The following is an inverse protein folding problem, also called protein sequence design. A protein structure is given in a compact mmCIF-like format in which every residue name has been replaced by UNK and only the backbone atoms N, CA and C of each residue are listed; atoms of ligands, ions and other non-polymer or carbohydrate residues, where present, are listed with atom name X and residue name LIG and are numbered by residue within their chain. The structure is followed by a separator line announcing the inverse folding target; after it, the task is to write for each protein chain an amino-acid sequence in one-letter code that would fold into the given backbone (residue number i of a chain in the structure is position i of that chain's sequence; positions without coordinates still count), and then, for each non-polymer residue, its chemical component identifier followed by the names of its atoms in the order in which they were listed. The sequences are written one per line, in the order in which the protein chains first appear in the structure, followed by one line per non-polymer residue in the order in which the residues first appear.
data_IF_526389038463
#
_entry.id   IF_526389038463
#
_cell.length_a   1.000
_cell.length_b   1.000
_cell.length_c   1.000
_cell.angle_alpha   90.00
_cell.angle_beta   90.00
_cell.angle_gamma   90.00
#
_symmetry.space_group_name_H-M   'P 1'
#
loop_
_entity.id
_entity.type
_entity.pdbx_description
1 polymer ?
#
# COMPACT_ATOMS: atom_id res chain seq x y z
N UNK A 1 13.31 33.56 2.06
CA UNK A 1 12.63 32.30 2.42
C UNK A 1 11.09 32.05 2.54
N UNK A 2 10.16 31.86 1.57
CA UNK A 2 8.74 31.83 2.02
C UNK A 2 8.58 30.58 2.74
N UNK A 3 7.66 30.62 3.74
CA UNK A 3 7.91 29.36 4.70
C UNK A 3 6.77 28.44 3.98
N UNK A 4 8.32 27.47 4.13
CA UNK A 4 8.01 25.93 2.94
C UNK A 4 6.94 25.33 4.08
N UNK A 5 5.42 25.08 3.34
CA UNK A 5 4.62 24.28 3.97
C UNK A 5 4.82 23.17 3.25
N UNK A 6 5.34 21.94 4.72
CA UNK A 6 5.46 20.47 3.88
C UNK A 6 3.80 19.77 4.84
N UNK A 7 3.03 19.54 3.88
CA UNK A 7 1.71 18.21 3.92
C UNK A 7 1.75 17.16 4.19
N UNK A 8 1.31 16.68 5.39
CA UNK A 8 1.22 15.48 5.71
C UNK A 8 0.40 14.96 6.04
N UNK A 9 -0.43 15.26 5.98
CA UNK A 9 -1.93 14.39 6.30
C UNK A 9 -2.59 14.40 4.82
N UNK A 10 -3.15 13.40 4.97
CA UNK A 10 -4.21 13.11 3.70
C UNK A 10 -5.24 14.25 3.62
N UNK A 11 -5.88 14.55 2.81
CA UNK A 11 -7.06 15.33 2.79
C UNK A 11 -8.34 14.72 3.08
N UNK A 12 -9.14 15.11 3.79
CA UNK A 12 -10.56 14.75 4.78
C UNK A 12 -11.74 14.65 3.31
N UNK A 13 -12.91 13.92 3.25
CA UNK A 13 -14.29 14.57 2.37
C UNK A 13 -14.96 15.31 3.05
N UNK A 14 -15.47 16.13 2.27
CA UNK A 14 -16.43 17.00 2.83
C UNK A 14 -17.72 16.47 3.50
N UNK A 15 -17.90 15.12 2.32
CA UNK A 15 -18.92 14.42 3.59
C UNK A 15 -18.25 13.13 3.74
N UNK A 16 -18.94 12.47 5.19
CA UNK A 16 -18.50 10.87 5.50
C UNK A 16 -19.89 10.37 5.20
N UNK A 17 -19.01 9.20 4.50
CA UNK A 17 -19.95 8.38 3.40
C UNK A 17 -20.23 7.10 4.67
N UNK A 18 -21.35 6.48 4.97
CA UNK A 18 -21.09 5.31 5.81
C UNK A 18 -20.53 4.22 5.22
N UNK A 19 -19.07 3.29 6.10
CA UNK A 19 -18.45 2.21 5.40
C UNK A 19 -19.59 0.77 5.35
N UNK A 20 -19.40 -0.38 4.92
CA UNK A 20 -19.69 -1.51 5.18
C UNK A 20 -18.22 -2.74 4.90
N UNK A 21 -17.76 -3.42 6.28
CA UNK A 21 -17.02 -3.97 6.08
C UNK A 21 -17.05 -5.18 5.47
N UNK A 22 -16.57 -6.02 4.37
CA UNK A 22 -16.41 -7.60 4.50
C UNK A 22 -15.14 -7.81 4.42
N UNK A 23 -15.01 -8.70 5.91
CA UNK A 23 -14.00 -9.32 5.89
C UNK A 23 -13.27 -8.21 7.52
N UNK A 24 -12.66 -9.29 8.68
CA UNK A 24 -12.81 -8.75 10.07
C UNK A 24 -11.58 -9.38 10.15
N UNK A 25 -10.71 -9.44 9.47
CA UNK A 25 -9.17 -10.28 9.74
C UNK A 25 -8.16 -9.30 10.30
N UNK A 26 -7.34 -9.16 10.49
CA UNK A 26 -5.71 -8.49 11.42
C UNK A 26 -6.02 -7.68 10.74
N UNK A 27 -5.69 -7.25 9.42
CA UNK A 27 -5.62 -5.95 8.69
C UNK A 27 -6.61 -4.81 9.06
N UNK A 28 -8.11 -5.30 9.40
CA UNK A 28 -9.16 -4.56 9.33
C UNK A 28 -9.16 -4.27 11.00
N UNK A 29 -8.76 -5.08 11.77
CA UNK A 29 -8.99 -4.87 13.15
C UNK A 29 -7.38 -4.45 13.46
N UNK A 30 -6.41 -4.07 13.11
CA UNK A 30 -4.90 -3.74 13.61
C UNK A 30 -4.79 -2.34 12.76
N UNK A 31 -5.12 -2.08 11.89
CA UNK A 31 -5.76 -0.74 11.24
C UNK A 31 -6.64 -0.15 10.25
N UNK A 32 -7.43 -0.59 9.64
CA UNK A 32 -8.69 -0.04 9.22
C UNK A 32 -9.93 0.72 10.24
N UNK A 33 -9.95 -0.30 11.12
CA UNK A 33 -10.92 0.67 12.27
C UNK A 33 -10.17 1.60 12.93
N UNK A 34 -8.88 1.62 13.87
CA UNK A 34 -8.27 2.17 13.85
C UNK A 34 -8.12 3.78 13.13
N UNK A 35 -7.97 3.27 11.82
CA UNK A 35 -8.26 4.32 10.68
C UNK A 35 -9.38 5.27 10.76
N UNK A 36 -10.41 4.54 10.97
CA UNK A 36 -11.69 5.08 10.52
C UNK A 36 -12.69 6.13 12.27
N UNK A 37 -12.04 5.15 13.05
CA UNK A 37 -12.22 5.85 14.65
C UNK A 37 -11.31 6.91 14.75
N UNK A 38 -10.18 6.95 14.36
CA UNK A 38 -9.33 8.17 14.24
C UNK A 38 -9.37 9.53 13.06
N UNK A 39 -10.14 9.10 12.19
CA UNK A 39 -10.54 10.48 11.09
C UNK A 39 -12.63 10.48 11.26
N UNK A 40 -13.17 9.95 12.25
CA UNK A 40 -14.46 10.00 12.61
C UNK A 40 -15.36 9.41 11.50
N UNK A 41 -14.75 8.27 10.85
CA UNK A 41 -15.50 7.55 9.92
C UNK A 41 -16.31 6.59 10.74
N UNK A 42 -17.64 6.79 10.24
CA UNK A 42 -18.35 5.91 11.06
C UNK A 42 -18.50 4.17 10.01
N UNK A 43 -18.68 2.63 10.70
CA UNK A 43 -18.79 1.72 10.23
C UNK A 43 -19.85 1.24 10.41
N UNK A 44 -21.25 1.05 9.24
CA UNK A 44 -22.67 0.94 9.71
C UNK A 44 -22.99 -0.33 9.62
N UNK A 45 -22.01 -1.20 9.35
CA UNK A 45 -22.19 -2.33 9.35
C UNK A 45 -21.02 -3.65 9.10
N UNK A 46 -20.91 -4.87 9.38
CA UNK A 46 -20.12 -5.75 9.04
C UNK A 46 -20.19 -7.42 8.88
N UNK A 47 -19.52 -8.41 7.99
CA UNK A 47 -20.06 -9.51 7.79
C UNK A 47 -18.63 -10.32 7.62
N UNK A 48 -18.13 -11.28 8.10
CA UNK A 48 -17.30 -12.56 8.56
C UNK A 48 -17.40 -13.36 8.03
N UNK A 49 -16.86 -14.56 7.21
CA UNK A 49 -17.64 -15.74 7.19
C UNK A 49 -17.35 -16.35 8.87
N UNK A 50 -16.53 -15.95 9.61
CA UNK A 50 -16.59 -16.36 11.14
C UNK A 50 -17.50 -15.32 11.79
N UNK A 51 -18.07 -15.70 12.13
CA UNK A 51 -19.57 -15.40 12.47
C UNK A 51 -19.34 -14.66 14.54
N UNK A 52 -18.58 -15.72 14.85
CA UNK A 52 -17.78 -15.15 16.16
C UNK A 52 -16.76 -13.88 16.29
N UNK A 53 -15.81 -14.27 15.53
CA UNK A 53 -15.16 -12.83 15.00
C UNK A 53 -15.79 -11.71 14.38
N UNK A 54 -17.21 -11.51 13.66
CA UNK A 54 -17.50 -10.48 13.44
C UNK A 54 -18.47 -10.19 14.40
N UNK A 55 -18.99 -10.79 15.28
CA UNK A 55 -20.22 -10.16 16.33
C UNK A 55 -18.91 -9.77 17.33
N UNK A 56 -17.69 -9.99 17.47
CA UNK A 56 -16.43 -9.56 19.01
C UNK A 56 -16.33 -8.18 18.26
N UNK A 57 -15.76 -8.34 16.70
CA UNK A 57 -15.85 -7.04 16.39
C UNK A 57 -16.70 -5.86 16.36
N UNK A 58 -17.93 -6.31 16.40
CA UNK A 58 -18.96 -5.17 16.31
C UNK A 58 -18.71 -4.68 17.13
N UNK A 59 -18.83 -5.95 18.49
CA UNK A 59 -18.84 -5.11 20.39
C UNK A 59 -17.84 -4.35 20.21
N UNK A 60 -16.69 -4.86 20.40
CA UNK A 60 -15.65 -4.06 20.24
C UNK A 60 -15.43 -2.68 19.52
N UNK A 61 -15.40 -2.44 18.42
CA UNK A 61 -15.51 -0.85 17.87
C UNK A 61 -17.07 -0.32 17.36
N UNK A 62 -18.10 -0.85 18.39
CA UNK A 62 -19.44 -0.49 18.24
C UNK A 62 -20.09 -0.34 16.99
N UNK A 63 -19.69 -0.65 16.07
CA UNK A 63 -20.46 -1.38 14.94
C UNK A 63 -22.35 -1.82 15.55
N UNK A 64 -22.61 -1.06 14.61
CA UNK A 64 -24.48 -1.26 15.12
C UNK A 64 -25.38 -2.54 14.62
N UNK A 65 -24.20 -3.36 13.59
CA UNK A 65 -24.67 -4.50 12.93
C UNK A 65 -23.58 -5.58 12.51
N UNK A 66 -23.60 -6.20 12.91
CA UNK A 66 -22.67 -7.55 12.26
C UNK A 66 -24.07 -8.94 11.48
N UNK A 67 -23.23 -9.03 10.56
CA UNK A 67 -24.62 -9.74 9.58
C UNK A 67 -24.08 -11.35 10.01
N UNK A 68 -24.98 -12.09 9.28
CA UNK A 68 -24.54 -13.78 9.83
C UNK A 68 -24.46 -14.13 8.31
N UNK A 69 -24.77 -13.29 6.94
CA UNK A 69 -24.62 -13.67 5.35
C UNK A 69 -24.34 -12.31 4.82
N UNK A 70 -23.33 -12.94 3.57
CA UNK A 70 -23.04 -11.08 3.04
C UNK A 70 -24.28 -10.82 2.07
N UNK A 71 -25.37 -11.64 1.79
CA UNK A 71 -26.96 -11.36 1.29
C UNK A 71 -27.49 -10.52 2.04
N UNK A 72 -27.23 -10.72 3.83
CA UNK A 72 -28.24 -9.84 4.82
C UNK A 72 -27.37 -8.70 4.56
N UNK A 73 -25.90 -8.32 4.83
CA UNK A 73 -25.02 -7.07 4.70
C UNK A 73 -25.62 -6.26 3.26
N UNK A 74 -25.57 -6.75 2.65
CA UNK A 74 -26.08 -6.29 0.91
C UNK A 74 -27.08 -5.72 1.34
N UNK A 75 -28.31 -6.04 1.65
CA UNK A 75 -29.74 -6.51 1.69
C UNK A 75 -29.70 -4.61 2.81
N UNK A 76 -29.14 -4.67 3.63
CA UNK A 76 -29.44 -3.64 4.68
C UNK A 76 -28.36 -2.56 4.51
N UNK A 77 -27.28 -2.70 3.26
CA UNK A 77 -26.53 -1.61 3.58
C UNK A 77 -27.25 -0.60 3.08
N UNK A 78 -26.90 1.15 3.88
CA UNK A 78 -26.96 2.07 2.95
C UNK A 78 -27.01 2.13 1.73
N UNK A 79 -27.73 3.20 0.72
CA UNK A 79 -27.43 3.32 -0.55
C UNK A 79 -26.76 3.75 -0.59
N UNK A 80 -25.79 4.56 -0.09
CA UNK A 80 -24.77 5.98 -0.32
C UNK A 80 -23.37 4.83 0.40
N UNK A 81 -23.40 3.96 1.04
CA UNK A 81 -22.52 3.47 1.81
C UNK A 81 -21.11 2.84 0.93
N UNK A 82 -20.39 2.82 1.13
CA UNK A 82 -18.77 2.19 0.84
C UNK A 82 -19.04 0.74 1.11
N UNK A 83 -18.56 0.11 0.01
CA UNK A 83 -17.62 -1.27 0.51
C UNK A 83 -16.55 -1.11 0.90
N UNK A 84 -15.77 -1.92 2.39
CA UNK A 84 -14.25 -2.16 2.55
C UNK A 84 -14.17 -3.39 2.46
N UNK A 85 -13.61 -4.20 1.23
CA UNK A 85 -13.63 -5.41 1.09
C UNK A 85 -12.18 -6.09 1.67
N UNK A 86 -11.64 -6.86 2.49
CA UNK A 86 -11.04 -7.29 3.34
C UNK A 86 -10.66 -8.69 3.13
N UNK A 87 -11.23 -9.04 2.08
CA UNK A 87 -11.32 -10.83 1.71
C UNK A 87 -9.58 -11.45 1.78
N UNK A 88 -9.38 -12.73 1.49
CA UNK A 88 -8.43 -12.91 0.33
C UNK A 88 -8.31 -12.42 -0.94
N UNK A 89 -6.92 -12.51 -1.53
CA UNK A 89 -7.53 -12.27 -3.20
C UNK A 89 -7.91 -13.18 -3.76
N UNK A 90 -8.27 -14.43 -3.81
CA UNK A 90 -8.77 -15.75 -4.55
C UNK A 90 -10.46 -15.33 -3.78
N UNK A 91 -10.99 -14.75 -3.02
CA UNK A 91 -12.61 -14.60 -2.74
C UNK A 91 -13.09 -12.65 -3.24
N UNK A 92 -12.15 -12.00 -3.43
CA UNK A 92 -12.66 -10.65 -4.23
C UNK A 92 -13.74 -11.07 -5.53
N UNK A 93 -13.81 -11.58 -6.51
CA UNK A 93 -14.49 -11.85 -7.56
C UNK A 93 -16.26 -12.25 -7.11
N UNK A 94 -15.79 -13.28 -6.02
CA UNK A 94 -17.43 -13.60 -5.91
C UNK A 94 -17.61 -12.36 -4.54
N UNK A 95 -17.04 -12.01 -4.01
CA UNK A 95 -17.92 -10.75 -2.65
C UNK A 95 -18.15 -9.95 -4.11
N UNK A 96 -17.55 -9.28 -5.10
CA UNK A 96 -17.99 -8.03 -5.62
C UNK A 96 -19.07 -8.18 -6.67
N UNK A 97 -19.06 -10.23 -7.25
CA UNK A 97 -20.29 -10.55 -8.14
C UNK A 97 -21.82 -10.02 -7.18
N UNK A 98 -21.91 -10.54 -5.95
CA UNK A 98 -22.80 -9.82 -4.83
C UNK A 98 -23.39 -8.34 -4.25
N UNK A 99 -21.96 -7.92 -4.82
CA UNK A 99 -22.08 -6.36 -4.26
C UNK A 99 -23.10 -5.76 -5.16
N UNK A 100 -24.45 -4.60 -5.26
CA UNK A 100 -24.83 -3.90 -6.71
C UNK A 100 -24.33 -3.37 -7.18
N UNK A 101 -24.72 -2.95 -8.63
CA UNK A 101 -24.28 -2.15 -9.33
C UNK A 101 -24.04 -1.09 -9.09
N UNK A 102 -23.42 -0.08 -9.41
CA UNK A 102 -22.93 1.26 -9.22
C UNK A 102 -22.68 1.47 -8.04
N UNK A 103 -21.96 1.02 -7.29
CA UNK A 103 -21.67 0.95 -5.71
C UNK A 103 -20.31 1.58 -5.33
N UNK A 104 -19.77 2.05 -4.58
CA UNK A 104 -17.80 2.55 -4.04
C UNK A 104 -17.77 1.25 -3.42
N UNK A 105 -16.71 0.79 -3.50
CA UNK A 105 -15.59 0.32 -3.35
C UNK A 105 -13.88 0.18 -2.89
N UNK A 106 -13.63 0.07 -1.77
CA UNK A 106 -12.13 -0.32 -1.31
C UNK A 106 -12.23 -1.45 -1.09
N UNK A 107 -11.51 -2.03 -2.78
CA UNK A 107 -11.01 -3.51 -2.30
C UNK A 107 -9.26 -3.38 -1.80
N UNK A 108 -8.88 -4.49 -0.56
CA UNK A 108 -7.80 -4.70 -0.11
C UNK A 108 -6.87 -5.34 -1.41
N UNK A 109 -5.50 -4.76 -1.14
CA UNK A 109 -4.37 -5.61 -1.63
C UNK A 109 -3.79 -6.85 -1.66
N UNK A 110 -3.62 -7.65 -2.60
CA UNK A 110 -3.21 -7.36 -4.19
C UNK A 110 -4.78 -7.46 -4.49
N UNK A 111 -4.78 -7.00 -5.95
CA UNK A 111 -6.03 -7.12 -6.44
C UNK A 111 -5.97 -8.18 -7.38
N UNK A 112 -6.53 -9.56 -6.64
CA UNK A 112 -6.66 -10.52 -6.97
C UNK A 112 -5.07 -11.74 -7.01
N UNK A 113 -4.77 -12.83 -7.08
CA UNK A 113 -4.06 -13.84 -6.62
C UNK A 113 -2.73 -13.45 -7.77
N UNK A 114 -2.98 -12.79 -9.03
CA UNK A 114 -1.91 -12.68 -10.10
C UNK A 114 -3.14 -12.00 -11.50
N UNK A 115 -2.19 -11.53 -12.25
CA UNK A 115 -2.69 -10.47 -13.35
C UNK A 115 -3.60 -10.69 -14.13
N UNK A 116 -4.07 -12.08 -14.08
CA UNK A 116 -5.03 -12.85 -14.92
C UNK A 116 -6.17 -12.34 -14.21
N UNK A 117 -6.35 -12.86 -12.99
CA UNK A 117 -7.50 -12.29 -11.99
C UNK A 117 -7.70 -11.21 -11.54
N UNK A 118 -6.74 -10.04 -11.96
CA UNK A 118 -6.86 -8.48 -11.45
C UNK A 118 -7.23 -8.38 -12.91
N UNK A 119 -7.56 -8.25 -13.95
CA UNK A 119 -8.29 -8.48 -15.16
C UNK A 119 -9.44 -8.39 -15.41
N UNK A 120 -9.77 -9.99 -14.65
CA UNK A 120 -11.26 -10.39 -14.87
C UNK A 120 -11.72 -9.60 -13.33
N UNK A 121 -11.16 -9.27 -12.49
CA UNK A 121 -12.14 -7.68 -11.15
C UNK A 121 -12.03 -6.85 -12.03
N UNK A 122 -11.15 -6.02 -12.86
CA UNK A 122 -11.68 -4.98 -13.21
C UNK A 122 -12.40 -5.17 -14.23
N UNK A 123 -12.88 -6.15 -14.88
CA UNK A 123 -13.62 -6.49 -15.97
C UNK A 123 -15.27 -6.26 -15.25
N UNK A 124 -15.25 -7.30 -14.01
CA UNK A 124 -15.74 -7.27 -13.33
C UNK A 124 -16.65 -6.06 -12.94
N UNK A 125 -15.69 -5.03 -12.47
CA UNK A 125 -16.11 -3.49 -11.76
C UNK A 125 -16.94 -2.47 -12.82
N UNK A 126 -16.20 -2.27 -14.02
CA UNK A 126 -16.67 -1.76 -15.16
C UNK A 126 -18.17 -2.30 -15.38
N UNK A 127 -18.60 -3.62 -15.76
CA UNK A 127 -19.39 -4.36 -16.35
C UNK A 127 -20.03 -3.83 -15.27
N UNK A 128 -20.15 -3.69 -13.99
CA UNK A 128 -21.15 -3.15 -12.53
C UNK A 128 -20.93 -1.66 -12.61
N UNK A 129 -20.32 -1.27 -13.70
CA UNK A 129 -19.96 0.40 -13.19
C UNK A 129 -20.04 0.50 -11.56
N UNK A 130 -18.75 0.00 -10.72
CA UNK A 130 -18.55 -0.45 -9.31
C UNK A 130 -17.47 1.35 -9.49
N UNK A 131 -17.75 2.26 -8.76
CA UNK A 131 -16.77 2.99 -8.19
C UNK A 131 -15.18 2.32 -7.04
N UNK A 132 -14.63 1.97 -7.96
CA UNK A 132 -13.56 1.02 -6.76
C UNK A 132 -11.94 1.30 -7.16
N UNK A 133 -11.59 1.02 -5.63
CA UNK A 133 -10.61 1.45 -5.31
C UNK A 133 -9.36 0.59 -5.17
N UNK A 134 -8.06 0.39 -4.89
CA UNK A 134 -7.35 -0.89 -4.14
C UNK A 134 -6.56 0.11 -2.77
N UNK A 135 -6.82 -0.58 -1.67
CA UNK A 135 -5.81 0.03 -0.36
C UNK A 135 -4.29 -0.26 -0.79
N UNK A 136 -3.75 0.92 -1.88
CA UNK A 136 -2.79 1.13 -1.60
C UNK A 136 -2.45 2.15 -0.45
N UNK A 137 -2.68 1.89 0.64
CA UNK A 137 -2.39 3.18 1.45
C UNK A 137 -0.94 3.84 1.96
N UNK A 138 0.17 2.64 1.44
CA UNK A 138 1.30 3.41 1.66
C UNK A 138 1.61 4.80 0.96
N UNK A 139 0.82 5.04 -0.11
CA UNK A 139 0.91 6.43 -1.08
C UNK A 139 0.48 7.97 0.08
N UNK A 140 -0.38 7.33 0.76
CA UNK A 140 -0.98 8.20 1.82
C UNK A 140 -0.07 8.26 3.33
N UNK A 141 1.15 7.17 4.02
CA UNK A 141 1.52 7.36 4.78
C UNK A 141 1.71 8.59 4.98
N UNK A 142 1.79 9.42 6.21
CA UNK A 142 2.84 11.42 6.52
C UNK A 142 3.71 11.18 5.86
N UNK A 143 5.26 10.45 6.15
CA UNK A 143 6.04 10.92 5.52
C UNK A 143 6.36 10.64 3.73
N UNK A 144 5.33 9.94 3.38
CA UNK A 144 4.90 10.07 1.78
C UNK A 144 4.30 11.22 1.19
N UNK A 145 3.36 11.45 2.11
CA UNK A 145 2.73 12.52 1.62
C UNK A 145 3.78 13.61 1.68
N UNK A 146 4.65 13.92 3.31
CA UNK A 146 5.54 14.97 3.16
C UNK A 146 6.56 15.23 1.80
N UNK A 147 7.07 14.04 1.49
CA UNK A 147 7.74 13.62 0.18
C UNK A 147 7.42 14.53 -1.12
N UNK A 148 6.07 13.84 -1.15
CA UNK A 148 5.02 14.21 -2.30
C UNK A 148 5.47 15.72 -2.37
N UNK A 149 4.81 16.29 -0.93
CA UNK A 149 4.59 17.97 -0.80
C UNK A 149 5.94 18.49 -1.09
N UNK A 150 6.94 17.88 -0.90
CA UNK A 150 8.42 18.48 -1.85
C UNK A 150 8.93 18.46 -2.59
N UNK A 151 8.29 17.35 -3.43
CA UNK A 151 8.59 16.83 -4.57
C UNK A 151 7.64 18.17 -5.58
N UNK A 152 6.60 17.69 -5.37
CA UNK A 152 5.96 18.50 -6.64
C UNK A 152 5.93 20.31 -5.93
N UNK A 153 6.22 20.89 -5.11
CA UNK A 153 6.79 22.43 -4.78
C UNK A 153 8.10 22.50 -5.40
N UNK A 154 8.68 21.50 -6.11
CA UNK A 154 10.07 21.35 -6.80
C UNK A 154 10.88 21.53 -5.98
N UNK A 155 11.00 21.24 -4.36
CA UNK A 155 12.00 21.71 -3.67
C UNK A 155 13.43 21.05 -4.43
N UNK A 156 13.27 19.75 -4.32
CA UNK A 156 14.90 19.05 -4.32
C UNK A 156 15.21 18.95 -6.10
N UNK A 157 13.80 19.71 -7.29
CA UNK A 157 14.04 19.76 -8.77
C UNK A 157 13.59 18.59 -9.34
N UNK A 158 14.05 17.82 -10.55
CA UNK A 158 13.91 16.73 -10.95
C UNK A 158 14.27 15.44 -10.22
N UNK A 159 13.52 14.60 -9.70
CA UNK A 159 14.23 13.53 -9.40
C UNK A 159 14.52 12.65 -10.57
N UNK A 160 15.55 11.78 -10.43
CA UNK A 160 16.09 10.70 -10.78
C UNK A 160 16.82 9.89 -10.30
N UNK A 161 16.54 9.31 -9.55
CA UNK A 161 17.19 8.38 -8.20
C UNK A 161 15.83 8.05 -7.14
N UNK A 162 15.06 6.86 -7.04
CA UNK A 162 14.51 6.22 -5.95
C UNK A 162 14.58 4.80 -5.53
N UNK A 163 15.09 5.31 -4.19
CA UNK A 163 15.64 3.45 -3.64
C UNK A 163 14.73 3.87 -2.85
N UNK A 164 13.83 2.01 -2.81
CA UNK A 164 13.02 1.10 -1.57
C UNK A 164 14.45 0.10 -1.06
N UNK A 165 14.78 0.44 0.23
CA UNK A 165 15.71 -0.64 0.95
C UNK A 165 14.44 -0.72 2.03
N UNK A 166 14.55 -2.33 2.08
CA UNK A 166 13.88 -3.24 4.08
C UNK A 166 14.69 -4.20 3.94
N UNK A 167 15.22 -4.13 4.97
CA UNK A 167 16.70 -4.92 5.46
C UNK A 167 15.89 -5.05 7.09
N UNK A 168 15.01 -6.14 7.38
CA UNK A 168 14.20 -6.41 8.33
C UNK A 168 14.11 -7.61 9.51
N UNK A 169 13.41 -7.95 10.11
CA UNK A 169 13.17 -9.26 10.50
C UNK A 169 11.45 -9.36 10.62
N UNK A 170 10.84 -10.23 10.14
CA UNK A 170 9.28 -10.43 9.67
C UNK A 170 9.40 -11.74 10.44
N UNK A 171 7.80 -11.44 11.32
CA UNK A 171 7.55 -12.87 11.96
C UNK A 171 6.79 -13.73 10.89
N UNK A 172 7.31 -14.14 9.77
CA UNK A 172 6.11 -14.61 8.59
C UNK A 172 5.20 -15.99 9.44
N UNK A 173 5.41 -16.53 10.32
CA UNK A 173 4.63 -17.31 11.52
C UNK A 173 3.44 -16.92 11.44
N UNK A 174 3.56 -15.25 11.82
CA UNK A 174 1.93 -14.46 11.51
C UNK A 174 0.84 -15.22 10.90
N UNK A 175 1.51 -15.17 9.35
CA UNK A 175 0.66 -15.31 8.06
C UNK A 175 0.80 -16.61 7.76
N UNK A 176 0.33 -17.76 7.94
CA UNK A 176 1.24 -19.17 7.40
C UNK A 176 0.19 -19.57 6.57
N UNK A 177 -0.51 -18.63 5.50
CA UNK A 177 -1.16 -19.15 4.51
C UNK A 177 -0.41 -18.23 2.81
N UNK A 178 0.91 -17.70 3.25
CA UNK A 178 1.96 -16.77 2.67
C UNK A 178 2.80 -18.47 2.31
N UNK A 179 2.59 -19.38 2.59
CA UNK A 179 3.85 -20.41 2.46
C UNK A 179 2.92 -21.07 1.39
N UNK A 180 1.59 -21.00 0.69
CA UNK A 180 1.32 -21.60 -0.26
C UNK A 180 1.16 -20.59 -1.21
N UNK A 181 1.27 -19.02 -1.49
CA UNK A 181 1.33 -18.19 -2.38
C UNK A 181 2.96 -17.97 -3.26
N UNK A 182 2.96 -18.54 -4.53
CA UNK A 182 3.63 -18.19 -5.29
C UNK A 182 4.65 -16.89 -5.63
N UNK A 183 5.60 -16.53 -5.10
CA UNK A 183 6.14 -14.89 -5.05
C UNK A 183 5.75 -14.42 -4.03
N UNK A 184 5.44 -14.73 -2.64
CA UNK A 184 4.90 -14.18 -1.76
C UNK A 184 5.43 -12.95 -1.30
N UNK A 185 6.48 -12.83 -1.03
CA UNK A 185 7.24 -11.39 -0.87
C UNK A 185 7.31 -10.15 -1.55
N UNK A 186 7.46 -10.48 -3.03
CA UNK A 186 6.68 -9.47 -4.20
C UNK A 186 5.14 -9.39 -3.98
N UNK A 187 4.39 -10.57 -4.19
CA UNK A 187 3.20 -10.20 -4.41
C UNK A 187 2.21 -9.18 -2.87
N UNK A 188 2.82 -9.38 -1.89
CA UNK A 188 2.44 -8.87 -0.40
C UNK A 188 3.04 -8.00 0.51
N UNK A 189 4.28 -7.88 0.18
CA UNK A 189 4.99 -7.07 0.37
C UNK A 189 5.67 -5.88 -1.07
N UNK A 190 6.19 -6.72 -1.59
CA UNK A 190 7.23 -5.46 -2.30
C UNK A 190 6.22 -4.92 -3.44
N UNK A 191 4.80 -5.50 -3.51
CA UNK A 191 3.57 -4.70 -4.26
C UNK A 191 3.74 -3.10 -3.67
N UNK A 192 3.59 -2.82 -2.24
CA UNK A 192 3.60 -1.31 -1.82
C UNK A 192 4.48 -0.69 -2.44
N UNK A 193 5.71 -1.46 -2.31
CA UNK A 193 7.19 -0.65 -3.17
C UNK A 193 6.76 -0.25 -4.88
N UNK A 194 6.19 -1.24 -5.51
CA UNK A 194 6.40 -1.22 -6.51
C UNK A 194 4.97 -0.46 -6.67
N UNK A 195 3.96 0.19 -6.30
CA UNK A 195 2.70 0.54 -6.04
C UNK A 195 3.85 2.04 -6.14
N UNK A 196 4.45 2.21 -5.01
CA UNK A 196 4.78 3.80 -5.01
C UNK A 196 6.12 4.11 -5.78
N UNK A 197 6.97 3.63 -6.21
CA UNK A 197 7.30 3.91 -7.24
C UNK A 197 6.91 4.39 -8.22
N UNK A 198 5.78 3.71 -8.96
CA UNK A 198 5.16 3.80 -10.10
C UNK A 198 4.10 4.93 -9.94
N UNK A 199 4.08 5.92 -8.65
CA UNK A 199 3.28 6.83 -8.26
C UNK A 199 3.98 8.17 -8.14
N UNK A 200 5.53 7.42 -7.92
CA UNK A 200 6.63 8.92 -8.18
C UNK A 200 6.92 9.04 -9.09
N UNK A 201 7.59 8.37 -10.02
CA UNK A 201 8.57 7.86 -11.03
C UNK A 201 7.55 7.35 -12.49
N UNK A 202 6.34 7.56 -12.50
CA UNK A 202 5.93 6.79 -13.66
C UNK A 202 5.75 5.42 -13.85
N UNK A 203 5.54 5.03 -15.25
CA UNK A 203 5.45 3.55 -15.46
C UNK A 203 7.00 3.23 -15.77
N UNK A 204 6.79 2.17 -15.78
CA UNK A 204 8.51 1.29 -15.97
C UNK A 204 8.78 0.93 -17.53
N UNK A 205 9.68 0.96 -18.09
CA UNK A 205 9.52 0.62 -19.78
C UNK A 205 10.00 -1.09 -19.54
N UNK A 206 10.51 -1.52 -18.00
CA UNK A 206 11.06 -2.92 -17.71
C UNK A 206 11.32 -3.29 -16.55
N UNK A 207 11.55 -4.40 -16.87
CA UNK A 207 12.29 -4.96 -14.62
C UNK A 207 13.13 -5.96 -14.88
N UNK A 208 14.25 -5.67 -14.38
CA UNK A 208 14.95 -6.72 -13.66
C UNK A 208 14.75 -6.99 -12.04
N UNK A 209 14.51 -8.65 -12.23
CA UNK A 209 14.13 -8.73 -10.81
C UNK A 209 14.46 -10.17 -10.10
N UNK A 210 15.15 -10.26 -8.97
CA UNK A 210 15.26 -11.55 -8.28
C UNK A 210 14.80 -11.44 -6.79
N UNK A 211 14.26 -12.56 -6.57
CA UNK A 211 13.71 -13.39 -5.59
C UNK A 211 14.09 -14.26 -5.21
N UNK A 212 14.88 -14.54 -3.50
CA UNK A 212 15.26 -15.71 -3.52
C UNK A 212 14.85 -16.03 -2.01
N UNK A 213 14.63 -17.61 -1.71
CA UNK A 213 14.29 -18.18 -0.63
C UNK A 213 15.74 -18.17 0.27
N UNK A 214 14.98 -17.56 1.64
CA UNK A 214 16.10 -17.67 2.98
C UNK A 214 16.34 -18.76 3.34
N UNK A 215 17.20 -19.39 3.78
CA UNK A 215 17.60 -20.44 4.19
C UNK A 215 16.52 -21.40 5.57
N UNK A 216 16.51 -20.50 6.43
CA UNK A 216 14.99 -20.25 7.69
C UNK A 216 13.89 -20.17 7.31
N UNK A 217 13.61 -20.06 6.24
CA UNK A 217 11.91 -19.88 5.45
C UNK A 217 12.08 -20.56 4.30
N UNK A 218 12.65 -21.67 4.12
CA UNK A 218 12.17 -22.46 2.63
C UNK A 218 11.31 -23.34 2.44
N UNK A 219 10.09 -22.62 3.28
CA UNK A 219 8.47 -23.34 2.65
C UNK A 219 7.69 -21.68 2.14
N UNK A 220 8.32 -20.62 2.25
CA UNK A 220 8.17 -19.49 1.10
C UNK A 220 8.88 -19.17 0.19
N UNK A 221 8.07 -19.06 -0.87
CA UNK A 221 8.41 -18.71 -2.30
C UNK A 221 8.76 -17.24 -2.48
N UNK A 222 9.92 -16.80 -1.60
CA UNK A 222 10.94 -15.72 -2.12
C UNK A 222 10.47 -15.48 -0.20
N UNK A 223 11.59 -14.31 -0.02
CA UNK A 223 11.72 -13.80 1.18
C UNK A 223 12.81 -12.66 1.10
N UNK A 224 13.63 -12.40 0.24
CA UNK A 224 14.36 -11.36 -0.13
C UNK A 224 14.25 -11.16 -1.54
N UNK A 225 14.31 -9.87 -2.29
CA UNK A 225 14.04 -9.61 -3.35
C UNK A 225 14.65 -8.53 -3.36
N UNK A 226 15.72 -8.09 -4.64
CA UNK A 226 16.17 -6.88 -5.92
C UNK A 226 15.33 -6.95 -7.10
N UNK A 227 14.51 -5.61 -7.11
CA UNK A 227 14.23 -5.17 -8.71
C UNK A 227 14.74 -3.91 -8.73
N UNK A 228 15.44 -3.80 -10.55
CA UNK A 228 15.46 -2.93 -10.36
C UNK A 228 14.68 -2.48 -11.97
N UNK A 229 14.02 -0.95 -12.27
CA UNK A 229 12.98 -0.56 -12.52
C UNK A 229 13.71 0.15 -13.77
N UNK A 230 13.28 -0.16 -15.35
CA UNK A 230 13.70 0.23 -16.23
C UNK A 230 13.49 1.63 -16.57
N UNK A 231 14.07 3.00 -16.49
CA UNK A 231 13.63 4.63 -16.70
C UNK A 231 14.37 5.11 -18.03
N UNK A 232 14.81 4.21 -18.04
CA UNK A 232 16.14 4.22 -19.58
C UNK A 232 17.57 4.99 -18.84
N UNK A 233 18.31 5.75 -19.61
CA UNK A 233 19.87 5.97 -19.25
C UNK A 233 19.94 6.99 -18.42
N UNK A 234 18.68 7.51 -17.54
CA UNK A 234 19.03 8.74 -17.02
C UNK A 234 18.60 8.69 -15.31
N UNK A 235 17.47 7.60 -14.91
CA UNK A 235 16.96 7.51 -13.75
C UNK A 235 17.31 6.04 -13.57
N UNK A 236 17.40 6.22 -12.12
CA UNK A 236 17.92 5.05 -11.62
C UNK A 236 16.81 4.58 -10.01
N UNK A 237 15.68 3.15 -10.56
CA UNK A 237 15.51 3.24 -9.68
C UNK A 237 15.44 1.39 -8.85
N UNK A 238 15.23 1.29 -7.75
CA UNK A 238 15.56 -0.14 -7.23
C UNK A 238 14.43 0.07 -6.04
N UNK A 239 14.31 -1.55 -5.46
CA UNK A 239 13.46 -1.85 -4.18
C UNK A 239 14.32 -3.15 -3.97
N UNK A 240 15.06 -3.20 -2.77
CA UNK A 240 15.98 -3.84 -1.80
C UNK A 240 15.13 -4.34 -0.89
N UNK A 241 14.47 -5.97 -0.36
CA UNK A 241 14.26 -6.40 0.41
C UNK A 241 14.73 -7.40 1.18
N UNK A 242 15.21 -7.99 2.22
CA UNK A 242 15.60 -8.97 2.60
C UNK A 242 14.34 -8.56 4.34
N UNK A 243 13.59 -9.55 4.37
CA UNK A 243 12.75 -10.03 5.81
C UNK A 243 13.28 -10.97 6.64
N UNK A 244 14.74 -11.30 6.68
CA UNK A 244 15.01 -12.43 7.64
C UNK A 244 16.52 -11.94 8.28
N UNK A 245 16.37 -10.79 8.27
CA UNK A 245 17.70 -9.94 9.66
C UNK A 245 17.31 -9.98 10.48
N UNK A 246 18.06 -11.48 11.10
CA UNK A 246 17.21 -11.85 12.51
C UNK A 246 18.79 -11.41 13.17
N UNK A 247 19.67 -10.32 13.11
CA UNK A 247 20.94 -10.49 13.92
C UNK A 247 20.61 -8.91 14.69
N UNK A 248 19.27 -8.69 15.57
CA UNK A 248 19.00 -7.35 15.66
C UNK A 248 18.56 -6.02 15.56
N UNK A 249 18.37 -5.47 16.08
CA UNK A 249 17.70 -3.51 15.59
C UNK A 249 18.93 -3.23 14.94
N UNK A 250 20.14 -2.99 15.36
CA UNK A 250 21.28 -2.36 14.87
C UNK A 250 21.51 -1.95 13.70
N UNK A 251 21.10 -3.12 12.97
CA UNK A 251 21.60 -3.27 11.20
C UNK A 251 20.37 -3.16 10.58
N UNK A 252 19.01 -3.21 11.30
CA UNK A 252 17.99 -3.17 10.36
C UNK A 252 18.07 -1.94 9.69
N UNK A 253 17.46 -1.61 8.69
CA UNK A 253 16.96 -0.87 7.53
C UNK A 253 15.65 -0.81 7.27
N UNK A 254 15.16 0.39 7.56
CA UNK A 254 13.41 0.45 5.94
C UNK A 254 13.39 1.90 6.32
N UNK A 255 14.04 2.32 4.46
CA UNK A 255 13.41 4.03 4.24
C UNK A 255 13.05 4.06 2.69
N UNK A 256 12.45 4.76 2.33
CA UNK A 256 12.41 5.25 0.67
C UNK A 256 13.54 6.51 0.64
N UNK A 257 13.91 6.75 -0.06
CA UNK A 257 14.57 7.74 -0.40
C UNK A 257 14.73 8.23 -1.97
N UNK A 258 14.64 9.71 -2.42
CA UNK A 258 14.75 10.28 -3.30
C UNK A 258 15.98 11.56 -3.75
N UNK A 259 16.34 11.53 -4.72
CA UNK A 259 17.03 12.35 -5.53
C UNK A 259 16.91 13.38 -6.36
N UNK A 260 17.30 14.61 -6.10
CA UNK A 260 16.38 15.49 -7.05
C UNK A 260 17.82 15.83 -8.09
N UNK A 261 17.50 17.13 -8.69
CA UNK A 261 18.86 17.67 -9.12
C UNK A 261 19.70 19.09 -8.25
N UNK A 262 18.38 18.99 -7.25
CA UNK A 262 18.63 20.07 -6.06
C UNK A 262 18.49 20.06 -4.60
N UNK A 263 18.37 18.73 -4.37
CA UNK A 263 18.30 18.08 -2.71
C UNK A 263 18.17 16.72 -3.08
N UNK A 264 17.78 15.90 -1.51
CA UNK A 264 17.58 14.83 -1.59
C UNK A 264 16.64 14.86 -0.51
N UNK A 265 15.65 13.97 -0.13
CA UNK A 265 14.64 13.44 0.83
C UNK A 265 15.26 11.95 0.67
N UNK A 266 14.89 11.70 2.67
CA UNK A 266 15.30 10.22 3.41
C UNK A 266 13.94 10.18 3.98
N UNK A 267 12.91 9.09 3.75
CA UNK A 267 11.95 8.71 4.90
C UNK A 267 12.20 7.39 5.36
N UNK A 268 12.63 7.27 6.67
CA UNK A 268 12.28 6.02 7.30
C UNK A 268 10.78 5.70 7.55
N UNK A 269 11.15 4.13 7.56
CA UNK A 269 9.54 3.60 7.47
C UNK A 269 9.66 2.60 9.10
N UNK A 270 9.41 3.34 10.10
CA UNK A 270 9.73 2.87 11.23
C UNK A 270 9.20 1.69 11.76
N UNK A 271 7.44 1.15 11.88
CA UNK A 271 6.76 0.10 11.46
C UNK A 271 7.70 -1.15 11.21
N UNK A 272 7.96 -1.38 10.05
CA UNK A 272 8.46 -2.60 10.06
C UNK A 272 10.29 -2.83 10.66
N UNK A 273 10.91 -2.34 11.36
CA UNK A 273 12.06 -2.30 12.29
C UNK A 273 11.12 -2.64 13.54
N UNK A 274 11.95 -3.73 13.72
CA UNK A 274 11.55 -3.97 15.37
C UNK A 274 10.29 -4.81 15.75
N UNK A 275 9.90 -5.60 14.62
CA UNK A 275 8.15 -5.90 14.62
C UNK A 275 8.13 -6.72 15.59
N UNK A 276 6.91 -7.26 16.01
CA UNK A 276 5.39 -6.04 16.06
C UNK A 276 5.57 -4.49 16.52
N UNK A 277 6.49 -4.60 17.50
CA UNK A 277 6.74 -3.27 18.08
C UNK A 277 6.63 -1.61 17.59
N UNK A 278 7.63 -1.67 16.47
CA UNK A 278 7.94 -0.92 15.22
C UNK A 278 9.26 0.00 16.36
N UNK A 279 9.45 1.03 15.04
CA UNK A 279 10.18 2.62 15.68
C UNK A 279 10.00 3.79 15.24
N UNK A 280 9.79 4.71 15.62
CA UNK A 280 9.57 5.82 14.97
C UNK A 280 9.86 6.10 13.59
N UNK A 281 9.42 6.33 13.38
CA UNK A 281 9.50 7.12 11.76
C UNK A 281 10.75 8.58 11.53
N UNK A 282 11.21 8.32 10.48
CA UNK A 282 11.97 9.83 10.68
C UNK A 282 12.21 10.04 9.09
N UNK A 283 12.03 11.83 8.70
CA UNK A 283 11.77 12.18 7.48
C UNK A 283 13.14 13.56 7.55
N UNK A 284 13.96 13.00 6.57
CA UNK A 284 14.73 14.73 6.59
C UNK A 284 14.78 14.77 5.20
N UNK A 285 14.96 16.08 5.08
CA UNK A 285 15.59 16.21 3.24
C UNK A 285 16.92 17.52 3.31
N UNK A 286 17.26 17.70 2.76
CA UNK A 286 18.19 18.37 2.17
C UNK A 286 18.22 18.89 0.53
N UNK A 287 18.38 20.38 1.15
CA UNK A 287 18.68 21.24 -0.48
C UNK A 287 20.01 21.88 -0.48
N UNK A 288 20.35 21.37 -2.00
CA UNK A 288 21.08 21.84 -2.25
C UNK A 288 21.70 23.90 -2.28
N UNK A 289 22.51 24.49 -1.75
CA UNK A 289 22.94 25.85 -2.21
C UNK A 289 24.47 26.14 -2.61
N UNK A 290 24.45 26.73 -3.71
CA UNK A 290 25.37 27.33 -4.20
C UNK A 290 27.06 27.66 -3.21
N UNK A 291 28.03 26.80 -3.36
CA UNK A 291 29.06 27.46 -2.35
C UNK A 291 29.30 26.79 -1.23
N UNK A 292 27.77 25.98 -0.36
CA UNK A 292 27.48 25.74 0.77
C UNK A 292 27.82 24.40 0.64
N UNK A 293 28.02 23.37 2.20
CA UNK A 293 27.90 22.05 2.27
C UNK A 293 26.48 21.87 2.73
N UNK A 294 25.87 20.47 2.07
CA UNK A 294 24.91 19.91 2.08
C UNK A 294 24.49 19.98 3.67
N UNK A 295 23.21 20.15 4.05
CA UNK A 295 22.35 20.29 5.19
C UNK A 295 21.63 19.47 5.18
N UNK A 296 21.19 18.60 6.16
CA UNK A 296 20.06 17.69 5.82
C UNK A 296 19.32 18.16 7.60
N UNK A 297 17.56 18.96 7.27
CA UNK A 297 16.81 19.34 7.90
C UNK A 297 16.13 18.20 8.40
N UNK A 298 16.16 17.93 9.14
CA UNK A 298 14.70 16.78 10.15
C UNK A 298 13.40 17.60 10.03
N UNK A 299 12.38 16.72 10.08
CA UNK A 299 11.01 17.15 9.95
C UNK A 299 10.21 16.69 10.80
N UNK A 300 9.39 16.71 11.88
CA UNK A 300 8.79 16.13 12.55
C UNK A 300 6.83 15.56 12.01
N UNK A 301 7.44 14.14 11.99
CA UNK A 301 6.24 13.90 11.10
C UNK A 301 4.95 13.37 12.30
N UNK A 302 4.01 13.69 11.39
CA UNK A 302 2.49 13.92 12.73
C UNK A 302 1.94 12.70 12.13
N UNK A 303 2.08 11.46 12.88
CA UNK A 303 1.28 10.25 12.69
C UNK A 303 1.93 9.20 12.43
N UNK A 304 1.50 8.12 11.64
CA UNK A 304 2.62 7.01 11.78
C UNK A 304 2.02 6.47 9.98
N UNK A 305 3.10 5.07 9.47
CA UNK A 305 1.91 4.20 8.70
C UNK A 305 0.50 3.82 8.87
N UNK A 306 0.76 2.96 9.78
CA UNK A 306 -0.63 2.32 10.70
C UNK A 306 -0.69 3.22 11.65
N UNK A 307 -2.47 3.64 11.87
CA UNK A 307 -3.23 3.59 11.39
C UNK A 307 -3.37 4.61 10.05
N UNK A 308 -2.78 5.39 10.11
CA UNK A 308 -3.09 6.94 9.64
C UNK A 308 -3.21 6.97 7.80
N UNK A 309 -2.25 5.75 7.18
CA UNK A 309 -2.67 5.75 5.90
C UNK A 309 -3.99 5.35 5.63
N UNK A 310 -4.44 4.34 5.60
CA UNK A 310 -5.76 3.89 6.10
C UNK A 310 -7.02 4.96 5.74
N UNK A 311 -6.58 6.27 6.18
CA UNK A 311 -7.43 7.33 6.21
C UNK A 311 -7.57 8.05 4.80
N UNK A 312 -6.11 8.06 4.40
CA UNK A 312 -6.14 8.36 3.26
C UNK A 312 -6.86 7.50 1.86
N UNK A 313 -6.62 6.30 2.38
CA UNK A 313 -7.05 5.32 1.39
C UNK A 313 -8.35 5.88 0.76
N UNK A 314 -9.44 5.77 2.14
CA UNK A 314 -11.04 6.07 2.04
C UNK A 314 -11.14 7.23 1.50
N UNK A 315 -10.39 8.37 2.15
CA UNK A 315 -10.87 10.05 2.17
C UNK A 315 -10.91 9.72 0.09
N UNK A 316 -9.44 9.30 -0.08
CA UNK A 316 -9.73 9.73 -1.80
C UNK A 316 -10.65 8.98 -2.39
N UNK A 317 -10.96 7.96 -1.76
CA UNK A 317 -12.37 7.22 -2.50
C UNK A 317 -13.69 7.79 -2.42
N UNK A 318 -13.83 8.49 -1.09
CA UNK A 318 -14.57 9.31 -0.22
C UNK A 318 -15.09 10.35 -1.26
N UNK A 319 -13.90 11.01 -1.43
CA UNK A 319 -13.75 12.64 -2.48
C UNK A 319 -13.98 12.17 -3.79
N UNK A 320 -13.76 10.97 -4.32
CA UNK A 320 -13.90 10.87 -5.73
C UNK A 320 -15.68 10.95 -5.79
N UNK A 321 -16.06 9.73 -4.70
CA UNK A 321 -17.66 9.52 -5.07
C UNK A 321 -18.26 11.57 -4.90
N UNK A 322 -17.81 11.82 -3.77
CA UNK A 322 -18.33 13.24 -3.74
C UNK A 322 -17.83 14.54 -5.05
N UNK A 323 -16.65 14.40 -5.86
CA UNK A 323 -16.76 15.22 -6.86
C UNK A 323 -15.58 15.82 -6.33
N UNK A 324 -15.19 16.12 -5.33
CA UNK A 324 -14.09 16.95 -5.09
C UNK A 324 -12.39 16.76 -5.35
N UNK A 325 -12.14 15.08 -6.23
CA UNK A 325 -11.60 14.66 -7.20
C UNK A 325 -11.96 13.92 -8.33
N UNK A 326 -11.02 14.59 -9.73
CA UNK A 326 -11.28 13.94 -10.65
C UNK A 326 -10.71 13.38 -11.29
N UNK A 327 -9.87 12.50 -10.21
CA UNK A 327 -9.34 11.23 -10.48
C UNK A 327 -9.01 10.25 -9.34
N UNK A 328 -9.32 9.27 -9.35
CA UNK A 328 -9.32 8.44 -8.20
C UNK A 328 -7.67 7.61 -8.60
N UNK A 329 -6.63 7.83 -7.53
CA UNK A 329 -5.30 7.79 -7.83
C UNK A 329 -5.06 5.62 -7.80
N UNK A 330 -5.89 5.20 -6.69
CA UNK A 330 -5.73 4.06 -6.51
C UNK A 330 -7.02 3.55 -6.94
N UNK A 331 -7.32 3.79 -8.43
CA UNK A 331 -8.35 2.89 -8.85
C UNK A 331 -8.05 1.61 -9.56
N UNK A 332 -9.29 1.05 -9.73
CA UNK A 332 -8.88 -1.05 -10.10
C UNK A 332 -7.88 -0.50 -11.51
N UNK A 333 -8.47 0.22 -11.88
CA UNK A 333 -7.06 0.07 -13.56
C UNK A 333 -5.86 0.91 -13.61
N UNK A 334 -5.65 1.62 -11.98
CA UNK A 334 -4.37 1.69 -11.75
C UNK A 334 -3.72 0.86 -10.87
N UNK A 335 -4.27 -0.11 -10.56
CA UNK A 335 -4.01 -0.98 -9.75
C UNK A 335 -3.52 -2.42 -10.15
N UNK A 336 -4.46 -2.29 -11.41
CA UNK A 336 -3.87 -3.52 -12.81
C UNK A 336 -2.79 -3.18 -13.32
N UNK A 337 -2.24 -1.84 -13.15
CA UNK A 337 -0.47 -1.98 -13.84
C UNK A 337 0.04 -2.20 -12.53
N UNK A 338 0.17 -1.86 -11.51
CA UNK A 338 0.64 -2.47 -10.32
C UNK A 338 0.93 -3.52 -10.41
N UNK A 339 0.07 -4.68 -10.80
CA UNK A 339 -0.15 -5.67 -11.28
C UNK A 339 0.78 -7.00 -12.12
N UNK A 340 0.84 -5.72 -13.23
CA UNK A 340 2.08 -5.75 -14.17
C UNK A 340 3.08 -5.66 -13.89
N UNK A 341 3.19 -4.53 -13.14
CA UNK A 341 5.10 -4.94 -12.70
C UNK A 341 5.07 -5.89 -11.55
N UNK A 342 3.92 -6.07 -10.82
CA UNK A 342 4.45 -7.26 -10.11
C UNK A 342 4.82 -8.42 -11.19
N UNK A 343 4.18 -8.95 -11.83
CA UNK A 343 3.98 -9.90 -12.75
C UNK A 343 5.03 -10.08 -13.54
N UNK A 344 6.06 -9.02 -14.17
CA UNK A 344 7.02 -8.78 -15.18
C UNK A 344 8.00 -9.14 -13.90
N UNK A 345 8.11 -8.72 -12.39
CA UNK A 345 9.07 -9.16 -11.70
C UNK A 345 8.76 -10.32 -11.65
N UNK A 346 7.92 -11.14 -11.36
CA UNK A 346 8.16 -12.29 -10.50
C UNK A 346 8.68 -13.29 -12.51
N UNK A 347 8.22 -13.10 -13.52
CA UNK A 347 8.46 -13.31 -14.84
C UNK A 347 10.19 -13.18 -15.10
N UNK A 348 11.29 -12.14 -14.56
CA UNK A 348 12.17 -11.33 -14.72
C UNK A 348 12.85 -12.41 -14.18
N UNK A 349 12.37 -12.78 -12.22
CA UNK A 349 13.09 -13.64 -11.11
C UNK A 349 13.00 -14.98 -11.77
N UNK A 350 12.25 -15.69 -12.61
CA UNK A 350 11.87 -16.69 -13.38
C UNK A 350 12.70 -17.37 -14.28
N UNK A 351 12.97 -15.88 -14.95
CA UNK A 351 13.61 -16.14 -16.05
C UNK A 351 15.19 -16.57 -16.50
N UNK A 352 16.21 -16.55 -15.04
CA UNK A 352 17.66 -16.60 -14.93
C UNK A 352 18.04 -15.19 -15.20
N UNK A 353 19.54 -15.48 -14.88
CA UNK A 353 20.59 -14.32 -15.28
C UNK A 353 21.19 -14.66 -16.41
N UNK A 354 21.66 -13.91 -16.92
CA UNK A 354 23.04 -13.79 -18.10
C UNK A 354 24.08 -14.86 -17.70
N UNK A 355 24.33 -15.84 -18.54
CA UNK A 355 25.38 -16.73 -18.25
C UNK A 355 26.60 -15.71 -18.43
N UNK A 356 27.89 -16.08 -17.29
CA UNK A 356 29.41 -15.59 -17.40
C UNK A 356 29.45 -16.35 -18.54
N UNK A 357 30.33 -15.86 -19.78
CA UNK A 357 31.12 -17.16 -20.41
C UNK A 357 32.49 -17.12 -19.49
N UNK A 358 33.11 -18.30 -19.69
CA UNK A 358 33.95 -18.33 -18.92
C UNK A 358 35.46 -19.06 -19.65
#
# INVERSE_FOLDING_TARGET
MSNLIIQQNAELPTRFYPIVSIGTGGIVRDAHYPAYAKAGFTVAGLFDLDREQAHAMAQKHSVPAAYDTLEELVVNTPADAIFDVAVPASAILDVLEKIPDERAVLIQKPLGENLAQGREIVALCQKKKLIAAVNFQMRYAPFIIAARSLIEQGIIGEVHDMEVRVTVYTPWQMWPFLEQVPYAEILYHSIHYIDLVRAFMGEPTGIYAKTVRHPDVMKMDGSCTNIIFDYGDVQRVNVETNHQHKYGLRHQESYVKWEGTRGAIKAKMGLLMNYPDGEPDAFEYCVLQDGESPIWNTVDIQGTWFPDAFIGSMSSLMRYVEGSIDTLPTSVEDALRTMAVVDAACQSSAGGATLIEG
#
